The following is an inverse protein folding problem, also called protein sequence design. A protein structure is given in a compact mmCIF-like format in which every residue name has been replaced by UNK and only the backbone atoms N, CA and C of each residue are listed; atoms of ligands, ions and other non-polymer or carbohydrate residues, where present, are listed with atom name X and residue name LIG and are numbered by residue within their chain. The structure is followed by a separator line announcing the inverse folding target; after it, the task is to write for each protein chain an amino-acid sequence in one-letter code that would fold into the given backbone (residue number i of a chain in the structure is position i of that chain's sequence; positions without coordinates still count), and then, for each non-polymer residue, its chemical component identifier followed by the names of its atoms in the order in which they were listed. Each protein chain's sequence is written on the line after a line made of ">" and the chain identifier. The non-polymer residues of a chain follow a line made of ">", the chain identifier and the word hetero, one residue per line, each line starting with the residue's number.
data_IF_220475926575
#
_entry.id   IF_220475926575
#
_cell.length_a   1.000
_cell.length_b   1.000
_cell.length_c   1.000
_cell.angle_alpha   90.00
_cell.angle_beta   90.00
_cell.angle_gamma   90.00
#
_symmetry.space_group_name_H-M   'P 1'
#
loop_
_entity.id
_entity.type
_entity.pdbx_description
1 polymer ?
#
# COMPACT_ATOMS: atom_id res chain seq x y z
N UNK A 1 -14.65 29.97 4.99
CA UNK A 1 -14.63 28.56 3.58
C UNK A 1 -13.42 28.10 3.64
N UNK A 2 -12.70 28.80 3.19
CA UNK A 2 -10.72 27.78 2.97
C UNK A 2 -11.04 26.46 3.59
N UNK A 3 -10.88 26.49 5.13
CA UNK A 3 -10.84 25.12 6.17
C UNK A 3 -12.09 24.16 5.70
N UNK A 4 -13.49 24.19 5.18
CA UNK A 4 -14.11 23.86 4.58
C UNK A 4 -14.00 22.82 3.86
N UNK A 5 -13.63 23.25 2.25
CA UNK A 5 -13.09 23.16 1.40
C UNK A 5 -12.11 22.32 1.29
N UNK A 6 -11.35 22.71 2.52
CA UNK A 6 -9.81 21.32 2.76
C UNK A 6 -10.45 19.99 3.34
N UNK A 7 -11.18 20.55 4.47
CA UNK A 7 -12.08 19.27 4.70
C UNK A 7 -12.98 18.46 3.42
N UNK A 8 -13.62 19.11 3.13
CA UNK A 8 -14.42 18.28 1.95
C UNK A 8 -13.31 17.05 1.15
N UNK A 9 -12.46 18.41 0.59
CA UNK A 9 -11.52 17.75 -0.13
C UNK A 9 -10.80 16.30 0.41
N UNK A 10 -10.31 16.11 1.83
CA UNK A 10 -9.74 15.40 1.86
C UNK A 10 -11.18 14.13 2.31
N UNK A 11 -12.05 14.80 2.58
CA UNK A 11 -13.11 13.54 2.73
C UNK A 11 -13.57 12.58 1.41
N UNK A 12 -13.23 13.19 0.57
CA UNK A 12 -13.44 13.50 -0.95
C UNK A 12 -12.16 11.91 -1.01
N UNK A 13 -10.40 12.52 -0.69
CA UNK A 13 -10.06 11.84 -1.30
C UNK A 13 -10.00 10.14 -0.42
N UNK A 14 -10.03 10.31 0.96
CA UNK A 14 -10.11 9.70 1.43
C UNK A 14 -11.19 8.30 1.11
N UNK A 15 -12.47 8.53 0.72
CA UNK A 15 -13.15 7.91 0.05
C UNK A 15 -13.27 7.45 -1.39
N UNK A 16 -12.11 7.72 -2.11
CA UNK A 16 -11.49 7.24 -3.46
C UNK A 16 -10.34 6.37 -3.09
N UNK A 17 -9.67 6.57 -1.69
CA UNK A 17 -9.00 6.00 -1.29
C UNK A 17 -9.75 4.64 -1.05
N UNK A 18 -10.88 4.37 -0.64
CA UNK A 18 -11.46 3.16 0.43
C UNK A 18 -11.94 2.64 -1.76
N UNK A 19 -12.64 2.94 -2.66
CA UNK A 19 -12.97 2.71 -3.34
C UNK A 19 -11.53 2.22 -4.17
N UNK A 20 -10.82 2.57 -4.29
CA UNK A 20 -9.32 2.32 -4.81
C UNK A 20 -8.40 0.42 -3.98
N UNK A 21 -8.68 1.04 -2.76
CA UNK A 21 -8.52 -0.03 -1.67
C UNK A 21 -8.82 -1.59 -1.91
N UNK A 22 -10.36 -1.11 -2.03
CA UNK A 22 -11.32 -2.53 -2.03
C UNK A 22 -11.53 -2.63 -3.67
N UNK A 23 -11.27 -2.05 -4.21
CA UNK A 23 -11.16 -2.35 -5.90
C UNK A 23 -9.74 -3.42 -6.13
N UNK A 24 -8.79 -2.90 -5.21
CA UNK A 24 -7.46 -3.74 -5.27
C UNK A 24 -7.32 -5.15 -4.61
N UNK A 25 -8.17 -5.16 -3.69
CA UNK A 25 -8.84 -6.42 -3.24
C UNK A 25 -9.49 -7.05 -4.41
N UNK A 26 -10.65 -7.18 -5.09
CA UNK A 26 -11.12 -7.39 -6.12
C UNK A 26 -10.52 -7.64 -7.56
N UNK A 27 -9.77 -6.77 -7.53
CA UNK A 27 -8.74 -6.81 -8.55
C UNK A 27 -7.51 -8.05 -9.02
N UNK A 28 -7.26 -8.21 -7.20
CA UNK A 28 -6.14 -9.05 -7.83
C UNK A 28 -6.42 -10.90 -7.27
N UNK A 29 -7.80 -10.65 -6.19
CA UNK A 29 -8.33 -11.45 -5.96
C UNK A 29 -9.46 -12.03 -7.29
N UNK A 30 -9.33 -11.52 -8.45
CA UNK A 30 -10.16 -11.66 -9.66
C UNK A 30 -11.62 -12.02 -9.38
N UNK A 31 -11.80 -11.03 -8.64
CA UNK A 31 -13.98 -11.12 -8.67
C UNK A 31 -14.34 -10.01 -8.67
N UNK A 32 -15.55 -9.97 -8.75
CA UNK A 32 -16.58 -8.39 -8.41
C UNK A 32 -16.67 -7.00 -9.02
N UNK A 33 -15.29 -6.78 -10.20
CA UNK A 33 -14.92 -5.56 -10.49
C UNK A 33 -15.27 -5.48 -12.15
N UNK A 34 -14.87 -4.60 -13.01
CA UNK A 34 -15.15 -4.95 -14.50
C UNK A 34 -13.82 -5.31 -15.69
N UNK A 35 -12.66 -4.64 -14.15
CA UNK A 35 -11.49 -5.23 -14.95
C UNK A 35 -10.72 -5.59 -13.29
N UNK A 36 -10.07 -7.08 -13.72
CA UNK A 36 -9.25 -7.77 -13.15
C UNK A 36 -8.10 -7.72 -13.31
N UNK A 37 -7.04 -8.50 -12.64
CA UNK A 37 -6.11 -8.72 -12.94
C UNK A 37 -5.59 -10.02 -14.35
N UNK A 38 -6.50 -10.78 -14.07
CA UNK A 38 -6.82 -11.72 -15.22
C UNK A 38 -7.64 -11.55 -16.32
N UNK A 39 -8.69 -10.15 -16.75
CA UNK A 39 -9.68 -9.94 -17.43
C UNK A 39 -9.21 -10.67 -18.31
N UNK A 40 -10.40 -10.76 -19.26
CA UNK A 40 -10.54 -11.76 -21.16
C UNK A 40 -9.36 -10.66 -22.17
N UNK A 41 -9.30 -9.83 -22.20
CA UNK A 41 -8.25 -8.61 -22.63
C UNK A 41 -6.85 -9.32 -23.19
N UNK A 42 -6.95 -10.36 -23.67
CA UNK A 42 -5.44 -10.90 -24.35
C UNK A 42 -4.67 -9.48 -24.74
N UNK A 43 -3.52 -9.52 -24.06
CA UNK A 43 -2.53 -8.86 -24.49
C UNK A 43 -1.65 -9.49 -24.46
N UNK A 44 -0.66 -9.53 -25.72
CA UNK A 44 0.02 -10.42 -26.23
C UNK A 44 1.54 -9.72 -25.75
N UNK A 45 2.17 -10.49 -25.64
CA UNK A 45 3.80 -10.07 -26.12
C UNK A 45 4.92 -8.97 -25.28
N UNK A 46 5.79 -8.40 -25.80
CA UNK A 46 6.81 -7.89 -24.96
C UNK A 46 5.94 -5.93 -24.67
N UNK A 47 4.60 -5.38 -25.19
CA UNK A 47 4.34 -4.68 -24.97
C UNK A 47 3.42 -4.85 -23.84
N UNK A 48 2.81 -5.66 -23.54
CA UNK A 48 2.22 -5.82 -22.37
C UNK A 48 2.87 -5.76 -21.15
N UNK A 49 3.90 -6.28 -21.09
CA UNK A 49 5.27 -6.42 -20.25
C UNK A 49 5.74 -4.99 -19.98
N UNK A 50 5.87 -4.33 -21.14
CA UNK A 50 6.21 -2.75 -21.00
C UNK A 50 5.32 -1.88 -20.98
N UNK A 51 3.72 -1.72 -20.51
CA UNK A 51 2.57 -0.93 -20.52
C UNK A 51 3.02 -1.31 -18.61
N UNK A 52 2.88 -2.76 -18.57
CA UNK A 52 2.93 -2.99 -16.78
C UNK A 52 3.42 -2.62 -15.94
N UNK A 53 5.21 -2.52 -16.26
CA UNK A 53 5.95 -2.10 -15.60
C UNK A 53 6.28 -0.52 -16.02
N UNK A 54 5.59 0.31 -16.93
CA UNK A 54 5.63 1.50 -17.12
C UNK A 54 4.47 2.14 -16.14
N UNK A 55 3.31 1.10 -15.81
CA UNK A 55 2.12 2.01 -14.85
C UNK A 55 3.10 1.50 -13.83
N UNK A 56 3.59 0.06 -13.26
CA UNK A 56 3.95 0.03 -11.68
C UNK A 56 5.03 1.43 -11.07
N UNK A 57 6.04 1.59 -12.60
CA UNK A 57 6.55 2.56 -12.53
C UNK A 57 6.88 3.72 -11.56
N UNK A 58 5.69 4.18 -12.92
CA UNK A 58 4.42 5.30 -11.89
C UNK A 58 4.01 5.88 -10.84
N UNK A 59 3.37 4.57 -10.41
CA UNK A 59 2.76 4.79 -9.27
C UNK A 59 3.94 4.22 -8.43
N UNK A 60 5.32 3.73 -8.47
CA UNK A 60 6.21 3.60 -7.17
C UNK A 60 6.69 4.89 -6.99
N UNK A 61 6.98 5.43 -8.44
CA UNK A 61 8.00 6.96 -8.41
C UNK A 61 6.99 7.89 -7.77
N UNK A 62 5.68 7.75 -8.16
CA UNK A 62 4.96 8.89 -7.67
C UNK A 62 4.66 9.03 -5.96
N UNK A 63 4.68 7.79 -5.74
CA UNK A 63 4.40 7.00 -4.23
C UNK A 63 5.73 7.25 -3.39
N UNK A 64 7.08 7.04 -4.18
CA UNK A 64 7.78 7.07 -3.15
C UNK A 64 8.22 8.69 -3.37
N UNK A 65 8.34 9.52 -4.53
CA UNK A 65 8.85 11.00 -4.40
C UNK A 65 7.98 12.06 -3.31
N UNK A 66 6.54 11.43 -3.27
CA UNK A 66 5.64 12.46 -2.64
C UNK A 66 5.61 12.29 -1.18
N UNK A 67 6.32 10.74 -0.55
CA UNK A 67 6.70 10.66 0.78
C UNK A 67 7.89 10.99 1.44
N UNK A 68 8.68 11.36 0.09
CA UNK A 68 10.04 12.20 0.77
C UNK A 68 9.73 13.51 1.75
N UNK A 69 10.81 13.42 2.77
CA UNK A 69 10.58 14.52 3.66
C UNK A 69 10.62 16.24 2.57
N UNK A 70 11.51 16.27 1.92
CA UNK A 70 12.53 17.15 0.72
C UNK A 70 10.90 17.73 0.27
N UNK A 71 10.18 16.86 -0.66
CA UNK A 71 9.07 16.68 -1.76
C UNK A 71 7.73 17.29 -0.79
N UNK A 72 7.93 16.83 0.59
CA UNK A 72 6.60 17.64 1.56
C UNK A 72 7.33 18.97 1.84
N UNK A 73 7.89 19.34 2.18
CA UNK A 73 8.70 20.62 2.92
C UNK A 73 8.37 21.48 1.81
N UNK A 74 8.60 20.81 -0.15
CA UNK A 74 8.44 22.40 -1.18
C UNK A 74 6.68 22.20 -1.15
N UNK A 75 6.29 20.86 -1.59
CA UNK A 75 4.44 20.57 -1.69
C UNK A 75 3.34 20.98 -0.58
N UNK A 76 4.05 21.20 0.96
CA UNK A 76 2.98 22.34 1.50
C UNK A 76 3.16 23.53 1.76
N UNK A 77 4.03 24.17 1.15
CA UNK A 77 4.05 25.56 0.71
C UNK A 77 2.92 26.11 -0.30
N UNK A 78 2.62 24.87 -1.48
CA UNK A 78 1.60 24.92 -2.42
C UNK A 78 0.54 25.07 -2.14
N UNK A 79 0.08 23.87 -1.21
CA UNK A 79 -1.43 23.14 -0.99
C UNK A 79 -1.57 23.49 0.56
N UNK A 80 -0.41 23.87 1.50
CA UNK A 80 -0.90 23.59 2.61
C UNK A 80 -1.00 22.59 3.72
N UNK A 81 0.18 22.68 4.98
CA UNK A 81 -0.32 21.49 5.76
C UNK A 81 -1.33 20.41 5.67
N UNK A 82 -2.35 21.04 6.08
CA UNK A 82 -3.45 20.08 6.20
C UNK A 82 -4.39 19.28 5.18
N UNK A 83 -4.02 19.45 3.94
CA UNK A 83 -4.04 19.44 2.24
C UNK A 83 -2.95 18.11 2.01
N UNK A 84 -1.98 18.59 2.54
CA UNK A 84 -0.63 17.57 1.67
C UNK A 84 -0.72 15.92 1.98
N UNK A 85 -1.27 15.53 3.40
CA UNK A 85 -1.41 14.44 3.41
C UNK A 85 -2.82 13.66 2.53
N UNK A 86 -4.04 14.28 2.41
CA UNK A 86 -4.93 14.45 1.86
C UNK A 86 -4.68 14.01 0.21
N UNK A 87 -4.05 15.20 -0.34
CA UNK A 87 -3.43 15.17 -1.74
C UNK A 87 -2.52 13.65 -2.00
N UNK A 88 -1.56 13.55 -1.30
CA UNK A 88 -0.78 12.59 -1.26
C UNK A 88 -1.64 11.01 -1.61
N UNK A 89 -2.49 10.85 -0.86
CA UNK A 89 -3.53 9.73 -0.85
C UNK A 89 -4.27 9.78 -2.11
N UNK A 90 -5.01 10.80 -2.64
CA UNK A 90 -5.55 11.34 -3.83
C UNK A 90 -4.90 10.74 -4.79
N UNK A 91 -3.50 11.36 -4.81
CA UNK A 91 -2.66 11.33 -6.27
C UNK A 91 -1.88 9.71 -6.39
N UNK A 92 -1.68 9.16 -4.91
CA UNK A 92 -1.46 7.41 -5.03
C UNK A 92 -2.69 6.52 -5.80
N UNK A 93 -3.97 7.11 -4.56
CA UNK A 93 -5.25 6.33 -4.94
C UNK A 93 -5.42 6.09 -6.62
N UNK A 94 -5.44 7.59 -7.11
CA UNK A 94 -5.24 7.90 -8.68
C UNK A 94 -4.17 6.92 -9.55
N UNK A 95 -3.01 6.87 -9.17
CA UNK A 95 -1.87 6.00 -9.80
C UNK A 95 -2.55 4.71 -9.83
N UNK A 96 -2.97 4.46 -8.57
CA UNK A 96 -3.32 2.97 -8.05
C UNK A 96 -4.68 2.37 -9.38
N UNK A 97 -5.65 3.28 -9.14
CA UNK A 97 -6.63 3.12 -10.47
C UNK A 97 -6.18 3.46 -11.77
N UNK A 98 -5.46 4.22 -12.00
CA UNK A 98 -4.83 4.22 -13.48
C UNK A 98 -3.97 2.72 -13.65
N UNK A 99 -3.06 1.96 -12.67
CA UNK A 99 -2.99 0.55 -12.78
C UNK A 99 -4.18 -0.42 -13.15
N UNK A 100 -5.16 -0.51 -12.65
CA UNK A 100 -5.85 -1.23 -12.98
C UNK A 100 -6.92 -1.13 -14.19
N UNK A 101 -6.72 0.18 -14.16
CA UNK A 101 -7.32 0.52 -15.83
C UNK A 101 -7.04 0.20 -16.85
N UNK A 102 -5.82 0.79 -16.96
CA UNK A 102 -4.60 0.59 -17.58
C UNK A 102 -3.68 -0.94 -18.39
N UNK A 103 -4.02 -1.48 -16.95
CA UNK A 103 -3.33 -2.89 -16.92
C UNK A 103 -3.63 -3.83 -18.17
N UNK A 104 -2.48 -4.41 -18.43
CA UNK A 104 -2.64 -5.38 -19.97
C UNK A 104 -2.17 -6.85 -19.64
N UNK A 105 -3.84 -7.92 -19.30
CA UNK A 105 -3.54 -8.89 -18.59
C UNK A 105 -3.08 -10.19 -19.35
N UNK A 106 -2.30 -10.69 -18.77
CA UNK A 106 -0.91 -11.56 -19.66
C UNK A 106 -1.41 -13.12 -18.89
N UNK A 107 -2.59 -13.55 -19.70
CA UNK A 107 -3.14 -14.97 -19.39
C UNK A 107 -2.74 -16.38 -18.98
N UNK A 108 -1.41 -16.50 -19.54
CA UNK A 108 -0.35 -17.73 -19.57
C UNK A 108 -0.65 -18.02 -18.15
N UNK A 109 -0.99 -19.61 -18.00
CA UNK A 109 -0.96 -19.84 -16.55
C UNK A 109 0.43 -20.20 -16.41
N UNK A 110 1.09 -19.77 -15.22
CA UNK A 110 2.11 -20.69 -14.65
C UNK A 110 2.04 -21.59 -13.83
N UNK A 111 1.01 -21.47 -12.59
CA UNK A 111 0.27 -22.46 -11.94
C UNK A 111 -1.31 -22.41 -11.67
N UNK A 112 -2.14 -23.52 -11.65
CA UNK A 112 -3.32 -23.84 -11.13
C UNK A 112 -3.49 -25.27 -10.14
N UNK A 113 -3.96 -24.53 -9.39
CA UNK A 113 -4.95 -25.53 -8.09
C UNK A 113 -6.09 -26.01 -8.32
N UNK A 114 -6.43 -26.99 -9.18
CA UNK A 114 -7.40 -28.12 -8.75
C UNK A 114 -8.21 -28.74 -8.08
N UNK A 115 -7.88 -28.93 -7.30
CA UNK A 115 -8.34 -29.37 -5.82
C UNK A 115 -8.77 -27.93 -5.05
N UNK A 116 -10.57 -28.19 -4.98
CA UNK A 116 -10.91 -26.74 -4.97
C UNK A 116 -10.96 -26.44 -3.21
N UNK A 117 -10.99 -27.38 -2.54
CA UNK A 117 -10.77 -27.07 -0.68
C UNK A 117 -9.24 -26.38 -1.02
N UNK A 118 -7.97 -26.47 -1.70
CA UNK A 118 -6.99 -26.14 -1.32
C UNK A 118 -6.89 -25.12 -2.22
N UNK A 119 -7.92 -24.88 -3.17
CA UNK A 119 -8.14 -23.12 -3.52
C UNK A 119 -8.78 -22.16 -2.96
N UNK A 120 -9.50 -22.86 -1.87
CA UNK A 120 -10.72 -22.43 -1.00
C UNK A 120 -9.57 -21.59 0.12
N UNK A 121 -8.55 -22.35 0.01
CA UNK A 121 -7.69 -22.47 1.27
C UNK A 121 -6.19 -21.08 1.07
N UNK A 122 -6.04 -21.42 -0.09
CA UNK A 122 -5.27 -20.22 -0.84
C UNK A 122 -5.71 -19.03 -0.63
N UNK A 123 -6.91 -18.67 -1.32
CA UNK A 123 -7.92 -17.72 -1.26
C UNK A 123 -7.54 -16.70 -0.02
N UNK A 124 -7.94 -18.03 0.93
CA UNK A 124 -8.62 -17.54 2.71
C UNK A 124 -6.96 -16.68 2.99
N UNK A 125 -5.72 -17.67 3.07
CA UNK A 125 -4.46 -16.89 3.03
C UNK A 125 -4.35 -15.67 2.43
N UNK A 126 -4.43 -15.16 1.17
CA UNK A 126 -4.57 -13.78 0.45
C UNK A 126 -5.31 -12.62 1.41
N UNK A 127 -7.31 -13.39 1.31
CA UNK A 127 -7.57 -12.68 2.32
C UNK A 127 -7.45 -12.00 3.71
N UNK A 128 -6.54 -13.38 4.22
CA UNK A 128 -6.13 -12.82 5.93
C UNK A 128 -4.59 -12.21 5.70
N UNK A 129 -3.86 -11.69 4.38
CA UNK A 129 -2.88 -10.51 3.57
C UNK A 129 -3.67 -9.38 3.76
N UNK A 130 -5.04 -9.38 3.05
CA UNK A 130 -5.92 -8.19 3.17
C UNK A 130 -5.83 -7.61 4.63
N UNK A 131 -6.64 -8.35 5.33
CA UNK A 131 -7.19 -7.90 6.57
C UNK A 131 -5.99 -7.80 7.49
N UNK A 132 -4.94 -8.03 7.52
CA UNK A 132 -3.71 -8.16 8.15
C UNK A 132 -3.48 -6.24 7.56
N UNK A 133 -3.38 -6.08 6.46
CA UNK A 133 -2.96 -4.88 6.12
C UNK A 133 -4.18 -3.57 6.73
N UNK A 134 -5.45 -3.87 6.83
CA UNK A 134 -6.69 -3.12 7.13
C UNK A 134 -6.39 -2.99 8.63
N UNK A 135 -6.07 -4.52 9.40
CA UNK A 135 -6.16 -4.01 11.28
C UNK A 135 -4.50 -3.42 11.38
N UNK A 136 -3.89 -3.72 10.80
CA UNK A 136 -2.42 -3.00 10.84
C UNK A 136 -2.67 -1.32 10.23
N UNK A 137 -3.26 -0.37 9.83
CA UNK A 137 -3.44 0.63 9.80
C UNK A 137 -4.23 0.99 10.56
N UNK A 138 -4.85 0.25 11.98
CA UNK A 138 -5.87 0.94 12.51
C UNK A 138 -4.63 1.14 14.03
N UNK A 139 -3.58 -0.37 13.95
CA UNK A 139 -2.93 -0.35 14.85
C UNK A 139 -1.82 0.75 14.93
N UNK A 140 -1.71 1.60 14.29
CA UNK A 140 -0.82 2.46 14.45
C UNK A 140 -1.92 4.10 14.50
N UNK A 141 -2.43 4.40 13.54
CA UNK A 141 -3.48 5.77 13.73
C UNK A 141 -4.00 5.55 12.36
N UNK A 142 -4.90 5.19 11.34
CA UNK A 142 -5.61 4.62 10.65
C UNK A 142 -6.18 6.38 9.52
N UNK A 143 -6.71 6.51 10.61
CA UNK A 143 -7.03 8.03 10.25
C UNK A 143 -6.23 9.40 10.28
N UNK A 144 -5.11 9.52 10.98
CA UNK A 144 -4.18 9.82 10.78
C UNK A 144 -3.21 9.63 9.45
N UNK A 145 -2.88 8.48 9.33
CA UNK A 145 -2.50 7.78 7.77
C UNK A 145 -3.02 7.92 6.50
N UNK A 146 -4.77 8.60 6.70
CA UNK A 146 -5.60 8.33 5.63
C UNK A 146 -5.40 10.33 5.86
N UNK A 147 -5.17 11.16 6.58
CA UNK A 147 -5.33 12.80 6.37
C UNK A 147 -6.24 13.08 6.62
N UNK A 148 -7.06 12.41 7.62
CA UNK A 148 -8.37 12.95 8.39
C UNK A 148 -8.34 13.57 9.44
N UNK A 149 -7.54 12.79 10.55
CA UNK A 149 -7.10 14.03 11.53
C UNK A 149 -6.47 15.17 11.56
N UNK A 150 -5.68 15.33 10.11
CA UNK A 150 -5.36 16.45 9.47
C UNK A 150 -6.02 17.64 9.19
N UNK A 151 -7.44 17.19 8.41
CA UNK A 151 -8.08 18.21 7.92
C UNK A 151 -9.14 18.40 8.96
N UNK A 152 -9.56 17.70 9.79
CA UNK A 152 -10.67 17.32 11.08
C UNK A 152 -10.12 18.65 12.04
N UNK A 153 -8.75 18.47 12.56
CA UNK A 153 -7.87 19.39 13.23
C UNK A 153 -7.81 20.58 12.69
N UNK A 154 -7.63 21.02 11.52
CA UNK A 154 -7.27 22.08 10.91
C UNK A 154 -8.77 22.67 10.46
N UNK A 155 -10.40 22.11 10.55
CA UNK A 155 -10.96 22.78 10.18
C UNK A 155 -11.82 22.89 11.84
N UNK A 156 -11.52 22.35 13.09
CA UNK A 156 -11.02 22.74 14.64
C UNK A 156 -10.09 23.91 14.66
N UNK A 157 -9.36 24.43 14.00
CA UNK A 157 -8.69 25.08 14.23
C UNK A 157 -7.62 24.82 15.85
N UNK A 158 -7.10 23.45 15.42
CA UNK A 158 -6.17 22.50 16.32
C UNK A 158 -5.36 22.16 15.48
N UNK A 159 -3.85 22.30 16.27
CA UNK A 159 -2.40 21.81 15.67
C UNK A 159 -2.55 19.84 15.81
N UNK A 160 -2.57 19.69 15.01
CA UNK A 160 -2.16 17.64 14.57
C UNK A 160 -0.56 18.01 15.37
N UNK A 161 -0.49 17.06 15.96
CA UNK A 161 0.25 16.31 16.47
C UNK A 161 0.46 15.30 15.36
N UNK A 162 1.77 14.85 15.43
CA UNK A 162 2.68 13.92 14.81
C UNK A 162 1.90 12.52 15.17
N UNK A 163 1.86 11.35 14.83
CA UNK A 163 1.67 9.88 15.50
C UNK A 163 2.72 9.32 16.25
N UNK A 164 1.92 9.58 17.74
CA UNK A 164 3.20 8.54 18.81
C UNK A 164 3.65 7.52 18.31
N UNK A 165 5.01 6.88 18.06
CA UNK A 165 5.70 5.90 17.71
C UNK A 165 4.67 4.21 18.56
N UNK A 166 4.10 3.20 17.84
CA UNK A 166 3.92 2.76 18.77
C UNK A 166 4.34 0.94 17.91
N UNK A 167 4.42 0.16 18.66
CA UNK A 167 4.69 -1.02 19.02
C UNK A 167 3.44 -1.76 19.21
N UNK A 168 2.79 -2.20 18.90
CA UNK A 168 1.59 -2.87 19.59
C UNK A 168 1.09 -3.81 18.88
N UNK A 169 0.62 -4.89 19.34
CA UNK A 169 -0.40 -6.16 18.46
C UNK A 169 0.79 -6.82 17.23
N UNK A 170 0.68 -6.72 15.92
CA UNK A 170 1.34 -7.05 14.42
C UNK A 170 2.96 -6.53 14.74
N UNK A 171 2.71 -5.24 15.10
CA UNK A 171 4.26 -4.47 15.55
C UNK A 171 4.88 -5.21 16.29
N UNK A 172 4.59 -5.98 17.04
CA UNK A 172 5.52 -6.42 17.91
C UNK A 172 6.27 -8.13 17.21
N UNK A 173 5.69 -8.25 16.42
CA UNK A 173 6.04 -9.54 15.39
C UNK A 173 7.17 -9.22 14.10
N UNK A 174 6.74 -8.57 13.43
CA UNK A 174 6.90 -7.98 12.23
C UNK A 174 6.94 -6.31 12.50
N UNK A 175 7.97 -5.19 11.97
CA UNK A 175 8.15 -4.08 11.38
C UNK A 175 7.39 -3.39 11.00
N UNK A 176 6.89 -4.13 9.72
CA UNK A 176 6.23 -3.60 8.77
C UNK A 176 5.20 -4.37 8.03
N UNK A 177 3.81 -4.86 9.18
CA UNK A 177 3.07 -5.67 9.53
C UNK A 177 2.27 -5.65 7.83
N UNK A 178 1.55 -4.12 7.47
CA UNK A 178 1.22 -3.53 6.20
C UNK A 178 2.17 -4.35 5.22
N UNK A 179 3.11 -4.10 4.89
CA UNK A 179 3.52 -4.64 4.04
C UNK A 179 4.39 -6.30 3.70
N UNK A 180 3.93 -6.56 4.75
CA UNK A 180 3.91 -8.53 5.19
C UNK A 180 2.30 -8.87 4.05
N UNK A 181 1.45 -8.42 5.02
CA UNK A 181 0.19 -8.18 4.35
C UNK A 181 -0.02 -8.12 2.77
N UNK A 182 0.39 -7.05 2.49
CA UNK A 182 0.59 -7.13 0.67
C UNK A 182 0.80 -8.02 0.44
N UNK A 183 2.39 -8.40 0.60
CA UNK A 183 2.68 -9.67 -0.51
C UNK A 183 2.34 -10.97 -0.10
N UNK A 184 1.45 -10.94 1.47
CA UNK A 184 0.42 -12.33 1.21
C UNK A 184 -0.68 -12.32 0.40
N UNK A 185 -1.03 -11.12 0.43
CA UNK A 185 -2.31 -10.95 -0.47
C UNK A 185 -2.13 -11.38 -1.68
N UNK A 186 -0.80 -10.93 -2.17
CA UNK A 186 -0.22 -10.72 -3.88
C UNK A 186 0.20 -11.94 -4.10
N UNK A 187 0.83 -12.96 -3.53
CA UNK A 187 1.20 -14.02 -3.78
C UNK A 187 0.43 -15.21 -3.78
N UNK A 188 -0.59 -15.00 -2.65
CA UNK A 188 -1.31 -16.08 -2.47
C UNK A 188 -2.76 -16.11 -3.54
N UNK A 189 -2.55 -17.14 -4.69
CA UNK A 189 -3.81 -17.16 -5.84
C UNK A 189 -4.19 -18.32 -6.22
N UNK A 190 -4.97 -19.15 -6.26
CA UNK A 190 -5.06 -20.62 -6.98
C UNK A 190 -4.49 -20.52 -8.44
N UNK A 191 -4.96 -19.32 -8.80
CA UNK A 191 -4.62 -19.49 -10.33
C UNK A 191 -3.64 -17.96 -10.55
N UNK A 192 -2.33 -18.64 -10.92
CA UNK A 192 -2.06 -17.62 -11.23
C UNK A 192 -0.93 -17.27 -12.61
N UNK A 193 -1.80 -16.32 -13.26
CA UNK A 193 -1.24 -15.97 -14.54
C UNK A 193 0.08 -15.31 -14.61
N UNK A 194 1.07 -15.66 -15.38
CA UNK A 194 2.19 -14.44 -15.96
C UNK A 194 2.06 -12.89 -15.66
N UNK A 195 1.31 -12.73 -16.11
CA UNK A 195 0.80 -10.73 -15.52
C UNK A 195 0.41 -10.63 -13.94
N UNK A 196 -0.39 -11.69 -13.27
CA UNK A 196 -0.36 -11.70 -11.99
C UNK A 196 1.42 -11.95 -11.32
N UNK A 197 2.11 -12.84 -11.63
CA UNK A 197 3.50 -13.34 -11.86
C UNK A 197 4.17 -11.68 -11.48
N UNK A 198 4.01 -11.00 -12.65
CA UNK A 198 4.58 -10.37 -12.66
C UNK A 198 4.50 -8.89 -11.56
N UNK A 199 3.06 -8.45 -11.70
CA UNK A 199 2.43 -7.87 -10.22
C UNK A 199 2.88 -7.84 -9.52
N UNK A 200 2.93 -9.12 -8.50
CA UNK A 200 3.10 -9.52 -7.55
C UNK A 200 4.70 -9.81 -7.37
N UNK A 201 5.25 -10.14 -7.91
CA UNK A 201 7.11 -10.00 -8.36
C UNK A 201 7.55 -8.62 -7.67
N UNK A 202 7.08 -7.84 -8.75
CA UNK A 202 7.61 -6.46 -9.14
C UNK A 202 7.14 -5.39 -7.42
N UNK A 203 5.85 -5.73 -7.48
CA UNK A 203 5.67 -4.72 -6.46
C UNK A 203 6.18 -5.53 -5.14
N UNK A 204 6.81 -6.66 -4.84
CA UNK A 204 7.41 -6.76 -3.59
C UNK A 204 8.72 -6.82 -3.74
N UNK A 205 9.08 -6.83 -4.67
CA UNK A 205 10.67 -6.00 -4.82
C UNK A 205 10.50 -4.08 -4.50
N UNK A 206 9.53 -4.29 -4.93
CA UNK A 206 9.78 -2.07 -4.63
C UNK A 206 9.33 -2.07 -3.20
N UNK A 207 8.21 -3.12 -2.86
CA UNK A 207 8.48 -2.92 -1.29
C UNK A 207 9.86 -3.42 -0.61
N UNK A 208 10.20 -4.51 -0.99
CA UNK A 208 11.29 -4.61 -0.31
C UNK A 208 12.35 -3.49 -0.20
N UNK A 209 12.63 -2.83 -1.52
CA UNK A 209 13.51 -1.79 -1.48
C UNK A 209 13.47 -0.09 -0.53
N UNK A 210 11.73 0.10 -0.88
CA UNK A 210 11.32 1.14 -0.12
C UNK A 210 11.57 1.03 1.13
N UNK A 211 11.13 -0.14 1.66
CA UNK A 211 11.22 -0.39 3.14
C UNK A 211 12.62 -0.47 3.63
N UNK A 212 13.86 -1.29 3.14
CA UNK A 212 14.33 -1.55 3.97
C UNK A 212 15.54 -0.06 3.52
N UNK A 213 15.50 0.51 2.25
CA UNK A 213 16.43 1.36 1.99
C UNK A 213 16.28 3.01 1.94
N UNK A 214 14.78 2.92 2.77
CA UNK A 214 14.05 4.44 2.36
C UNK A 214 13.16 4.87 3.57
N UNK A 215 12.26 3.59 3.78
CA UNK A 215 11.29 3.79 5.14
C UNK A 215 12.21 3.85 6.19
N UNK A 216 13.08 2.53 6.97
CA UNK A 216 13.55 2.75 7.66
C UNK A 216 14.59 3.42 7.61
N UNK A 217 15.30 3.83 6.91
CA UNK A 217 16.09 5.27 7.24
C UNK A 217 15.58 6.51 7.72
N UNK A 218 14.74 6.69 6.98
CA UNK A 218 13.91 8.14 7.68
C UNK A 218 13.02 7.82 8.96
N UNK A 219 12.85 6.52 9.39
CA UNK A 219 12.37 6.50 10.36
C UNK A 219 13.57 6.30 11.25
N UNK A 220 14.95 6.14 11.24
CA UNK A 220 16.03 6.21 11.84
C UNK A 220 16.15 7.36 12.30
N UNK A 221 16.38 8.31 11.35
CA UNK A 221 16.59 9.28 11.02
C UNK A 221 15.15 10.21 11.97
N UNK A 222 14.06 10.02 11.85
CA UNK A 222 13.18 10.49 12.70
C UNK A 222 12.84 10.03 14.23
N UNK A 223 12.97 9.23 14.80
CA UNK A 223 12.40 8.39 16.09
C UNK A 223 13.95 8.24 16.55
N UNK A 224 14.87 7.73 16.06
CA UNK A 224 15.89 7.83 16.68
C UNK A 224 16.89 6.23 17.41
N UNK A 225 17.16 6.89 18.54
CA UNK A 225 17.58 5.37 19.27
C UNK A 225 16.08 4.67 19.56
N UNK A 226 14.90 4.90 20.20
CA UNK A 226 14.19 3.99 19.88
C UNK A 226 13.54 3.30 18.93
N UNK A 227 13.65 3.56 17.73
CA UNK A 227 13.83 2.84 16.42
C UNK A 227 14.81 1.92 16.92
N UNK A 228 16.08 2.19 16.47
CA UNK A 228 17.16 1.40 16.51
C UNK A 228 16.97 -0.04 17.78
N UNK A 229 16.70 0.35 19.01
CA UNK A 229 15.89 -0.59 19.68
C UNK A 229 14.95 -1.51 19.29
N UNK A 230 14.44 -0.87 19.02
CA UNK A 230 12.89 -1.46 17.95
C UNK A 230 13.74 -2.42 16.82
N UNK A 231 14.12 -2.11 16.47
CA UNK A 231 15.00 -2.67 15.12
C UNK A 231 15.72 -4.11 15.68
N UNK A 232 16.23 -3.91 16.50
CA UNK A 232 17.68 -4.93 17.28
C UNK A 232 16.48 -6.33 17.75
N UNK A 233 15.45 -5.72 17.84
CA UNK A 233 13.77 -6.95 18.54
C UNK A 233 13.00 -7.85 17.72
N UNK A 234 12.57 -6.83 16.98
CA UNK A 234 11.53 -6.96 15.89
C UNK A 234 12.20 -7.51 14.62
N UNK A 235 11.78 -8.31 13.79
CA UNK A 235 11.94 -8.78 12.34
C UNK A 235 11.50 -7.32 11.25
N UNK A 236 12.04 -7.63 10.14
CA UNK A 236 11.42 -6.45 9.38
C UNK A 236 10.18 -6.70 8.44
N UNK A 237 10.17 -7.75 7.76
CA UNK A 237 8.80 -8.32 7.31
C UNK A 237 8.28 -9.83 7.39
N UNK A 238 9.67 -10.80 7.55
CA UNK A 238 10.14 -12.09 7.85
C UNK A 238 9.67 -12.48 9.43
N UNK A 239 8.56 -12.94 9.93
CA UNK A 239 8.45 -13.60 10.93
C UNK A 239 9.77 -13.94 11.34
N UNK A 240 10.17 -14.26 12.42
CA UNK A 240 11.29 -15.35 13.21
C UNK A 240 12.41 -15.24 12.17
N UNK A 241 12.68 -14.07 11.63
CA UNK A 241 14.05 -13.60 10.84
C UNK A 241 14.95 -13.16 11.65
N UNK A 242 14.77 -13.17 12.94
CA UNK A 242 15.41 -12.44 14.48
C UNK A 242 15.28 -13.53 15.52
N UNK A 243 16.09 -14.43 15.83
CA UNK A 243 16.25 -15.11 16.52
C UNK A 243 16.44 -14.42 18.16
N UNK A 244 15.63 -13.67 19.05
CA UNK A 244 15.88 -12.98 20.32
C UNK A 244 16.80 -13.69 20.74
N UNK A 245 18.08 -12.82 21.33
CA UNK A 245 19.10 -13.26 22.68
C UNK A 245 18.24 -12.85 24.07
#
# INVERSE_FOLDING_TARGET
>A
MKKFIVLIYGLIAYLVFLISFLYAIAFVGDFLVPKTINSETESTGLSAIIINLSLLSIFAIQHSVMARPAFKAWWIKIIGKAAERSTYILLTSLALLLIFWKWQPINTVVWEVGNSTLAMLIFGISALGWLIVLLSTFMISHFELFGLTQIFDNFKSRTSKSATFQTNFLYKIVRHPIMLGFIIAFWFTPVMTLGHLLFASVTSLYILIAVKYLEEKDLRKTLGKAYEDYQQKVPMILPFSKIAK
#
